data_IF_913611960140
#
_entry.id   IF_913611960140
#
_cell.length_a   1.000
_cell.length_b   1.000
_cell.length_c   1.000
_cell.angle_alpha   90.00
_cell.angle_beta   90.00
_cell.angle_gamma   90.00
#
_symmetry.space_group_name_H-M   'P 1'
#
loop_
_entity.id
_entity.type
_entity.pdbx_description
1 polymer ?
#
# COMPACT_ATOMS: atom_id res chain seq x y z
N UNK A 1 6.85 11.12 -8.61
CA UNK A 1 6.16 11.97 -7.95
C UNK A 1 6.65 11.02 -6.60
N UNK A 2 7.98 11.61 -5.89
CA UNK A 2 8.34 11.20 -4.74
C UNK A 2 7.32 11.26 -3.15
N UNK A 3 6.57 10.22 -2.69
CA UNK A 3 5.18 10.57 -1.69
C UNK A 3 5.98 9.22 -0.61
N UNK A 4 6.64 9.59 0.57
CA UNK A 4 7.14 8.58 1.10
C UNK A 4 6.03 7.77 2.41
N UNK A 5 4.95 8.75 2.48
CA UNK A 5 3.86 7.90 2.89
C UNK A 5 3.00 7.26 2.38
N UNK A 6 2.66 7.02 1.67
CA UNK A 6 1.52 6.32 0.49
C UNK A 6 0.51 5.49 1.17
N UNK A 7 0.91 4.79 2.05
CA UNK A 7 -0.32 3.74 3.07
C UNK A 7 -0.42 4.65 4.26
N UNK A 8 0.00 5.61 4.24
CA UNK A 8 -0.47 6.64 5.22
C UNK A 8 -1.77 7.68 4.68
N UNK A 9 -1.26 8.11 3.34
CA UNK A 9 -3.12 9.06 2.80
C UNK A 9 -3.96 8.14 2.38
N UNK A 10 -3.57 6.93 2.23
CA UNK A 10 -5.06 5.89 1.99
C UNK A 10 -5.83 5.69 3.21
N UNK A 11 -5.48 5.32 4.32
CA UNK A 11 -5.49 4.79 5.64
C UNK A 11 -6.31 6.66 5.68
N UNK A 12 -5.98 7.55 5.54
CA UNK A 12 -6.32 8.76 6.24
C UNK A 12 -7.69 8.93 5.15
N UNK A 13 -7.47 8.72 4.12
CA UNK A 13 -8.52 8.76 3.12
C UNK A 13 -9.84 7.91 3.25
N UNK A 14 -9.70 6.61 3.52
CA UNK A 14 -10.69 5.50 3.95
C UNK A 14 -11.43 5.72 5.43
N UNK A 15 -10.55 6.56 6.13
CA UNK A 15 -11.21 6.96 7.59
C UNK A 15 -12.51 7.81 7.50
N UNK A 16 -12.05 8.98 6.24
CA UNK A 16 -12.95 9.69 5.99
C UNK A 16 -14.03 9.31 5.23
N UNK A 17 -13.96 8.46 4.12
CA UNK A 17 -14.57 8.64 3.36
C UNK A 17 -14.79 7.14 2.54
N UNK A 18 -14.03 6.17 2.69
CA UNK A 18 -14.57 4.53 3.01
C UNK A 18 -15.25 3.87 3.62
N UNK A 19 -16.18 3.18 3.36
CA UNK A 19 -17.17 2.65 4.27
C UNK A 19 -16.52 1.44 4.67
N UNK A 20 -16.84 0.84 5.78
CA UNK A 20 -16.48 -0.35 6.32
C UNK A 20 -16.95 -1.78 5.30
N UNK A 21 -16.10 -2.78 5.28
CA UNK A 21 -15.69 -3.44 4.19
C UNK A 21 -15.91 -3.27 2.50
N UNK A 22 -15.38 -1.71 2.89
CA UNK A 22 -14.84 -1.15 0.99
C UNK A 22 -13.56 -1.58 0.79
N UNK A 23 -13.09 -1.74 -0.49
CA UNK A 23 -11.96 -1.98 -0.93
C UNK A 23 -11.02 -0.68 -1.74
N UNK A 24 -9.79 -0.92 -1.31
CA UNK A 24 -8.55 -0.32 -1.45
C UNK A 24 -7.64 -0.78 -2.46
N UNK A 25 -6.96 -0.47 -3.47
CA UNK A 25 -6.18 -0.77 -4.38
C UNK A 25 -4.68 0.34 -3.98
N UNK A 26 -3.79 0.16 -3.46
CA UNK A 26 -2.76 0.75 -3.46
C UNK A 26 -1.17 0.08 -4.48
N UNK A 27 -1.27 1.08 -5.35
CA UNK A 27 0.25 1.13 -6.19
C UNK A 27 1.33 1.34 -5.40
N UNK A 28 1.95 0.37 -4.60
CA UNK A 28 3.31 0.96 -3.90
C UNK A 28 4.72 1.09 -4.73
N UNK A 29 5.00 2.23 -5.17
CA UNK A 29 6.35 2.47 -5.74
C UNK A 29 7.52 2.58 -5.33
N UNK A 30 8.13 2.01 -5.15
CA UNK A 30 9.47 1.55 -3.74
C UNK A 30 10.12 2.80 -3.83
N UNK A 31 10.51 2.96 -5.29
CA UNK A 31 11.53 4.67 -5.46
C UNK A 31 11.09 5.31 -5.55
N UNK A 32 9.73 5.80 -5.39
CA UNK A 32 9.43 7.06 -4.83
C UNK A 32 8.76 7.06 -3.16
N UNK A 33 9.29 6.06 -2.63
CA UNK A 33 9.07 6.09 -1.08
C UNK A 33 10.43 6.24 -0.47
N UNK A 34 11.83 5.31 -0.64
CA UNK A 34 12.58 5.04 -0.23
C UNK A 34 13.60 4.16 -1.18
N UNK A 35 14.39 4.82 -1.98
CA UNK A 35 15.42 4.44 -2.85
C UNK A 35 16.94 3.75 -2.56
N UNK A 36 16.79 3.70 -0.76
CA UNK A 36 17.99 3.47 -0.04
C UNK A 36 17.26 1.71 0.42
N UNK A 37 16.02 1.26 0.60
CA UNK A 37 15.86 0.17 0.83
C UNK A 37 15.71 -0.96 -0.06
N UNK A 38 15.82 -2.41 -0.03
CA UNK A 38 15.15 -2.93 -1.00
C UNK A 38 13.54 -3.02 -0.83
N UNK A 39 13.35 -3.30 -2.31
CA UNK A 39 11.65 -2.75 -2.30
C UNK A 39 10.45 -3.54 -1.66
N UNK A 40 10.86 -5.08 -1.54
CA UNK A 40 10.35 -6.02 -0.81
C UNK A 40 10.17 -5.42 0.63
N UNK A 41 11.02 -4.94 1.05
CA UNK A 41 10.93 -4.06 2.82
C UNK A 41 10.24 -2.77 2.67
N UNK A 42 10.00 -1.86 1.56
CA UNK A 42 9.02 -1.00 1.56
C UNK A 42 7.88 -1.53 1.14
N UNK A 43 7.26 -2.70 0.33
CA UNK A 43 6.42 -3.14 0.32
C UNK A 43 5.68 -3.52 1.78
N UNK A 44 6.65 -4.34 2.90
CA UNK A 44 6.37 -4.89 3.86
C UNK A 44 5.90 -4.29 4.27
N UNK A 45 6.76 -2.42 4.69
CA UNK A 45 6.32 -1.78 5.28
C UNK A 45 5.02 -0.70 5.10
N UNK A 46 4.67 -0.90 3.77
CA UNK A 46 3.51 -0.39 3.38
C UNK A 46 2.16 -1.31 3.92
N UNK A 47 2.36 -2.62 3.43
CA UNK A 47 1.45 -3.39 4.05
C UNK A 47 0.98 -3.56 5.71
N UNK A 48 2.12 -3.53 6.38
CA UNK A 48 2.13 -3.50 7.99
C UNK A 48 1.45 -1.81 8.41
N UNK A 49 1.35 -0.65 7.39
CA UNK A 49 0.96 0.09 7.70
C UNK A 49 -0.61 0.30 7.54
N UNK A 50 -1.15 -0.88 6.10
CA UNK A 50 -2.47 -0.75 6.06
C UNK A 50 -3.59 -1.72 7.36
N UNK A 51 -2.75 -2.51 7.48
CA UNK A 51 -2.90 -3.89 8.98
C UNK A 51 -3.26 -3.27 9.84
N UNK A 52 -2.12 -2.16 10.25
CA UNK A 52 -2.00 -1.38 11.78
C UNK A 52 -3.38 -0.75 11.74
N UNK A 53 -4.23 0.10 10.44
CA UNK A 53 -5.06 0.79 10.74
C UNK A 53 -6.18 0.55 10.00
N UNK A 54 -6.45 -1.13 10.31
CA UNK A 54 -8.28 -1.74 9.67
C UNK A 54 -8.19 -1.92 8.66
N UNK A 55 -7.39 -2.17 7.81
CA UNK A 55 -7.32 -3.18 6.45
C UNK A 55 -7.14 -4.64 6.89
N UNK A 56 -8.14 -5.32 6.07
CA UNK A 56 -7.51 -6.46 5.95
C UNK A 56 -6.41 -6.99 4.55
N UNK A 57 -5.52 -7.59 4.53
CA UNK A 57 -4.58 -7.66 2.85
C UNK A 57 -5.46 -8.82 2.06
N UNK A 58 -5.86 -8.33 1.01
CA UNK A 58 -6.38 -9.63 0.29
C UNK A 58 -5.38 -10.33 -0.30
N UNK A 59 -4.77 -9.59 -0.92
CA UNK A 59 -3.70 -9.85 -2.42
C UNK A 59 -2.22 -8.95 -2.56
N UNK A 60 -1.09 -9.10 -2.65
CA UNK A 60 -0.03 -8.30 -2.57
C UNK A 60 0.56 -8.94 -3.80
N UNK A 61 0.75 -8.39 -4.62
CA UNK A 61 1.18 -9.00 -6.32
C UNK A 61 2.47 -7.87 -6.65
N UNK A 62 3.86 -8.75 -7.25
CA UNK A 62 4.56 -7.85 -7.71
C UNK A 62 4.26 -7.79 -8.77
N UNK A 63 4.74 -6.75 -9.07
CA UNK A 63 4.28 -6.22 -10.96
C UNK A 63 5.47 -6.13 -11.99
N UNK A 64 6.78 -6.88 -11.37
CA UNK A 64 7.64 -7.68 -12.26
C UNK A 64 7.24 -8.88 -13.24
N UNK A 65 7.60 -8.88 -14.44
CA UNK A 65 8.45 -8.18 -15.44
C UNK A 65 7.65 -6.94 -15.67
N UNK A 66 6.86 -6.54 -15.90
CA UNK A 66 6.02 -5.49 -16.57
C UNK A 66 6.20 -4.15 -16.14
N UNK A 67 6.78 -3.81 -14.59
CA UNK A 67 7.32 -2.75 -14.25
C UNK A 67 7.62 -3.05 -12.79
N UNK A 68 9.15 -2.85 -13.33
CA UNK A 68 10.05 -2.95 -11.53
C UNK A 68 9.94 -2.28 -10.88
N UNK A 69 10.19 -3.09 -9.75
CA UNK A 69 10.37 -2.18 -8.43
C UNK A 69 8.60 -1.64 -8.00
N UNK A 70 7.60 -1.98 -7.79
CA UNK A 70 6.67 -1.88 -8.37
C UNK A 70 5.93 -3.34 -7.48
N UNK A 71 4.76 -2.50 -6.38
CA UNK A 71 3.87 -4.10 -6.24
C UNK A 71 2.17 -3.62 -6.17
N UNK A 72 0.85 -3.98 -6.35
CA UNK A 72 -0.20 -3.67 -6.07
C UNK A 72 -0.50 -4.73 -4.91
N UNK A 73 -1.29 -3.68 -4.35
CA UNK A 73 -1.77 -4.30 -2.87
C UNK A 73 -3.00 -3.99 -2.89
N UNK A 74 -4.12 -5.15 -2.69
CA UNK A 74 -5.74 -5.72 -2.31
C UNK A 74 -6.04 -5.21 -1.35
N UNK A 75 -7.02 -4.56 -0.53
CA UNK A 75 -6.98 -4.55 0.50
C UNK A 75 -8.38 -4.09 0.93
N UNK A 76 -9.12 -5.21 2.13
CA UNK A 76 -10.18 -4.36 2.36
C UNK A 76 -10.74 -3.68 4.07
N UNK A 77 -11.24 -2.77 3.93
CA UNK A 77 -11.48 -1.66 4.72
C UNK A 77 -12.24 -2.04 6.28
N UNK A 78 -11.72 -2.54 6.99
CA UNK A 78 -12.67 -2.96 7.95
C UNK A 78 -13.32 -2.50 9.15
N UNK A 79 -12.58 -1.48 9.43
CA UNK A 79 -12.94 0.18 10.48
C UNK A 79 -11.90 -0.76 11.91
#
# INVERSE_FOLDING_TARGET
>A
VAQPDQADIVVKNAEFFLRPGGWAMLAVKSRSIDVALPPEKVYAREIGVLEGNGFEIHEALKLDPYVKDHAMVVARYEG
#
